data_IF_939248337275
#
_entry.id   IF_939248337275
#
_cell.length_a   1.000
_cell.length_b   1.000
_cell.length_c   1.000
_cell.angle_alpha   90.00
_cell.angle_beta   90.00
_cell.angle_gamma   90.00
#
_symmetry.space_group_name_H-M   'P 1'
#
loop_
_entity.id
_entity.type
_entity.pdbx_description
1 polymer ?
#
# COMPACT_ATOMS: atom_id res chain seq x y z
N UNK A 1 -13.42 8.93 78.53
CA UNK A 1 -12.54 7.64 77.98
C UNK A 1 -11.56 8.41 76.83
N UNK A 2 -10.76 8.42 76.94
CA UNK A 2 -9.53 7.44 76.28
C UNK A 2 -9.84 7.48 75.26
N UNK A 3 -9.00 6.94 74.37
CA UNK A 3 -7.04 7.41 74.43
C UNK A 3 -6.36 7.96 73.41
N UNK A 4 -5.06 8.36 73.44
CA UNK A 4 -3.97 9.34 71.99
C UNK A 4 -2.95 8.27 72.36
N UNK A 5 -2.50 7.67 70.82
CA UNK A 5 -1.36 7.75 70.73
C UNK A 5 -1.28 7.66 69.16
N UNK A 6 -0.14 8.63 68.79
CA UNK A 6 1.43 9.21 68.53
C UNK A 6 2.61 8.38 68.57
N UNK A 7 3.27 8.45 68.01
CA UNK A 7 4.40 8.34 67.39
C UNK A 7 4.68 6.40 67.10
N UNK A 8 5.86 5.76 65.67
CA UNK A 8 7.24 6.29 66.12
C UNK A 8 8.08 5.43 65.31
N UNK A 9 9.21 5.44 64.15
CA UNK A 9 10.02 5.73 64.45
C UNK A 9 10.86 5.85 63.15
N UNK A 10 12.17 6.67 62.76
CA UNK A 10 13.45 6.54 62.26
C UNK A 10 14.06 5.46 61.93
N UNK A 11 15.28 5.34 60.96
CA UNK A 11 16.29 4.24 60.83
C UNK A 11 16.37 3.52 59.34
N UNK A 12 17.28 3.38 58.67
CA UNK A 12 18.93 4.10 58.57
C UNK A 12 19.20 3.35 57.17
N UNK A 13 20.13 3.70 56.24
CA UNK A 13 21.31 3.66 56.56
C UNK A 13 22.23 2.59 56.31
N UNK A 14 22.81 2.33 55.28
CA UNK A 14 23.78 1.07 55.16
C UNK A 14 24.37 0.87 53.33
N UNK A 15 25.09 1.75 52.95
CA UNK A 15 26.79 0.82 53.07
C UNK A 15 26.81 0.07 52.01
N UNK A 16 28.43 0.29 51.61
CA UNK A 16 28.71 0.17 50.08
C UNK A 16 29.15 -2.01 50.11
N UNK A 17 28.86 -2.26 49.08
CA UNK A 17 29.95 -2.81 48.36
C UNK A 17 30.31 -3.09 46.75
N UNK A 18 31.42 -2.86 46.63
CA UNK A 18 32.09 -2.60 45.67
C UNK A 18 32.43 -4.05 45.11
N UNK A 19 32.15 -5.11 44.14
CA UNK A 19 33.04 -5.80 44.20
C UNK A 19 34.14 -5.88 42.90
N UNK A 20 35.20 -5.71 43.20
CA UNK A 20 36.53 -6.05 41.95
C UNK A 20 36.29 -7.08 40.93
N UNK A 21 35.63 -7.37 39.88
CA UNK A 21 35.22 -8.41 39.19
C UNK A 21 36.93 -8.74 38.38
N UNK A 22 37.36 -10.29 38.48
CA UNK A 22 38.90 -9.91 38.08
C UNK A 22 38.72 -10.02 36.68
N UNK A 23 39.71 -9.54 35.92
CA UNK A 23 39.98 -9.88 34.58
C UNK A 23 41.08 -11.12 34.81
N UNK A 24 40.05 -12.13 33.85
CA UNK A 24 40.17 -13.35 33.58
C UNK A 24 41.80 -13.44 32.72
N UNK A 25 42.53 -13.01 32.14
CA UNK A 25 43.12 -13.28 30.85
C UNK A 25 43.07 -14.71 30.53
N UNK A 26 42.06 -15.19 28.85
CA UNK A 26 42.07 -16.11 28.30
C UNK A 26 43.05 -15.72 26.97
N UNK A 27 44.02 -16.13 27.27
CA UNK A 27 45.38 -16.35 25.69
C UNK A 27 44.44 -17.93 25.51
N UNK A 28 43.65 -17.19 24.28
CA UNK A 28 42.86 -18.29 23.11
C UNK A 28 43.69 -18.24 21.51
N UNK A 29 44.86 -18.87 21.59
CA UNK A 29 45.31 -18.79 20.40
C UNK A 29 44.47 -20.14 19.70
N UNK A 30 43.31 -18.84 18.27
CA UNK A 30 42.81 -19.56 17.47
C UNK A 30 42.57 -19.14 16.25
N UNK A 31 43.71 -20.47 15.18
CA UNK A 31 43.74 -19.30 14.44
C UNK A 31 42.66 -20.11 13.27
N UNK A 32 42.01 -19.05 13.17
CA UNK A 32 40.79 -19.25 12.43
C UNK A 32 41.19 -19.10 11.16
N UNK A 33 41.62 -19.61 10.42
CA UNK A 33 41.88 -19.42 8.85
C UNK A 33 40.30 -18.78 8.20
N UNK A 34 40.31 -17.80 7.84
CA UNK A 34 39.34 -17.00 6.99
C UNK A 34 39.37 -17.30 5.37
N UNK A 35 38.66 -18.88 5.29
CA UNK A 35 38.29 -18.97 4.19
C UNK A 35 37.81 -18.44 3.33
N UNK A 36 37.79 -17.02 2.88
CA UNK A 36 36.79 -15.95 2.41
C UNK A 36 36.54 -17.13 0.77
N UNK A 37 35.32 -17.78 0.84
CA UNK A 37 34.61 -18.18 -0.32
C UNK A 37 34.24 -17.03 -0.95
N UNK A 38 34.47 -16.70 -2.26
CA UNK A 38 33.81 -15.76 -3.11
C UNK A 38 32.45 -16.96 -3.70
N UNK A 39 31.40 -15.85 -2.72
CA UNK A 39 29.60 -15.90 -2.99
C UNK A 39 30.12 -15.27 -4.92
N UNK A 40 29.72 -16.21 -5.51
CA UNK A 40 29.72 -15.25 -7.00
C UNK A 40 28.64 -14.29 -7.14
N UNK A 41 28.38 -13.12 -7.00
CA UNK A 41 27.38 -11.95 -7.18
C UNK A 41 27.03 -12.42 -9.02
N UNK A 42 25.49 -13.08 -8.37
CA UNK A 42 24.77 -13.50 -9.40
C UNK A 42 23.69 -12.14 -9.80
N UNK A 43 24.64 -11.11 -10.35
CA UNK A 43 24.03 -9.63 -10.70
C UNK A 43 24.47 -10.21 -12.11
N UNK A 44 23.04 -10.72 -13.08
CA UNK A 44 23.49 -11.10 -14.32
C UNK A 44 23.60 -9.41 -15.46
N UNK A 45 23.60 -8.43 -14.75
CA UNK A 45 23.72 -6.91 -15.18
C UNK A 45 25.56 -6.76 -15.24
N UNK A 46 26.38 -7.25 -14.54
CA UNK A 46 27.45 -6.94 -14.43
C UNK A 46 28.72 -7.13 -15.30
N UNK A 47 28.36 -8.53 -15.69
CA UNK A 47 29.55 -9.03 -16.92
C UNK A 47 28.91 -8.09 -18.09
N UNK A 48 27.87 -7.64 -18.03
CA UNK A 48 27.76 -7.10 -19.48
C UNK A 48 28.68 -5.84 -19.76
N UNK A 49 28.80 -5.78 -21.00
CA UNK A 49 30.05 -4.86 -21.75
C UNK A 49 28.91 -3.36 -21.43
N UNK A 50 29.75 -2.50 -21.20
CA UNK A 50 29.20 -1.05 -21.45
C UNK A 50 28.22 -0.78 -22.75
N UNK A 51 29.03 -1.04 -23.71
CA UNK A 51 28.20 -1.27 -24.96
C UNK A 51 26.64 -1.74 -25.10
N UNK A 52 26.29 -2.81 -24.64
CA UNK A 52 25.70 -3.81 -24.70
C UNK A 52 24.19 -2.93 -23.27
N UNK A 53 25.19 -2.32 -22.03
CA UNK A 53 24.06 -1.39 -21.37
C UNK A 53 23.94 -0.26 -22.18
N UNK A 54 24.20 0.26 -22.76
CA UNK A 54 23.93 1.88 -23.15
C UNK A 54 23.16 1.23 -24.70
N UNK A 55 23.11 0.05 -25.51
CA UNK A 55 22.35 0.02 -26.49
C UNK A 55 20.66 -0.59 -26.09
N UNK A 56 20.87 -1.10 -24.84
CA UNK A 56 19.71 -1.75 -23.83
C UNK A 56 18.89 0.06 -23.86
N UNK A 57 19.39 0.82 -23.00
CA UNK A 57 19.09 2.29 -23.01
C UNK A 57 18.50 3.19 -23.79
N UNK A 58 19.54 2.52 -24.72
CA UNK A 58 18.92 3.32 -26.56
C UNK A 58 17.53 3.10 -26.99
N UNK A 59 17.72 1.68 -26.95
CA UNK A 59 16.22 0.81 -27.26
C UNK A 59 15.08 1.30 -26.44
N UNK A 60 15.61 1.52 -25.19
CA UNK A 60 14.09 1.51 -23.90
C UNK A 60 13.88 3.01 -24.46
N UNK A 61 14.68 4.16 -24.55
CA UNK A 61 14.73 5.41 -24.77
C UNK A 61 13.46 5.71 -26.03
N UNK A 62 14.08 5.58 -26.71
CA UNK A 62 13.64 5.23 -28.52
C UNK A 62 11.71 4.73 -28.07
N UNK A 63 12.13 3.00 -27.83
CA UNK A 63 10.63 2.61 -27.57
C UNK A 63 9.66 3.78 -26.75
N UNK A 64 10.06 4.33 -25.65
CA UNK A 64 9.11 5.05 -24.52
C UNK A 64 8.43 6.37 -25.51
N UNK A 65 9.54 6.89 -26.34
CA UNK A 65 9.46 8.22 -27.62
C UNK A 65 8.35 7.54 -28.39
N UNK A 66 8.45 6.03 -28.96
CA UNK A 66 7.42 5.76 -29.74
C UNK A 66 6.25 5.61 -28.99
N UNK A 67 5.83 5.62 -28.29
CA UNK A 67 4.46 5.17 -27.51
C UNK A 67 4.19 6.14 -27.06
N UNK A 68 4.43 7.49 -26.32
CA UNK A 68 4.21 8.91 -26.13
C UNK A 68 3.73 9.28 -27.69
N UNK A 69 3.89 9.40 -28.53
CA UNK A 69 3.35 9.74 -30.24
C UNK A 69 2.05 8.81 -30.88
N UNK A 70 1.70 8.10 -29.77
CA UNK A 70 0.57 6.97 -30.02
C UNK A 70 -0.46 7.28 -29.40
N UNK A 71 -0.29 8.23 -28.21
CA UNK A 71 -1.38 9.07 -27.17
C UNK A 71 -2.04 10.70 -27.71
N UNK A 72 -1.67 11.11 -29.18
CA UNK A 72 -2.78 12.04 -29.32
C UNK A 72 -3.78 11.70 -30.14
N UNK A 73 -4.62 12.08 -29.11
CA UNK A 73 -6.60 11.28 -29.76
C UNK A 73 -6.84 12.57 -31.03
N UNK A 74 -6.94 11.17 -32.21
CA UNK A 74 -7.19 12.23 -33.48
C UNK A 74 -8.53 12.67 -33.46
N UNK A 75 -7.96 14.22 -33.29
CA UNK A 75 -9.76 14.90 -33.17
C UNK A 75 -10.63 14.88 -34.66
N UNK A 76 -11.54 13.86 -34.29
CA UNK A 76 -12.81 13.50 -34.99
C UNK A 76 -13.45 14.86 -35.83
N UNK A 77 -13.47 15.36 -36.95
CA UNK A 77 -13.51 16.18 -37.72
C UNK A 77 -15.63 16.25 -37.94
N UNK A 78 -16.01 16.80 -37.15
CA UNK A 78 -17.53 17.13 -37.21
C UNK A 78 -17.90 17.34 -38.95
N UNK A 79 -18.37 16.42 -39.71
CA UNK A 79 -18.78 16.94 -41.32
C UNK A 79 -20.32 17.72 -40.97
N UNK A 80 -20.49 18.78 -40.92
CA UNK A 80 -21.79 19.63 -40.65
C UNK A 80 -22.34 19.58 -42.31
N UNK A 81 -23.42 19.46 -42.20
CA UNK A 81 -24.21 19.49 -43.97
C UNK A 81 -25.25 19.70 -44.34
N UNK A 82 -25.24 21.29 -45.01
CA UNK A 82 -26.08 22.39 -44.93
C UNK A 82 -27.79 21.79 -45.43
N UNK A 83 -28.83 22.57 -44.56
CA UNK A 83 -29.92 22.78 -45.48
C UNK A 83 -30.27 24.42 -45.34
N UNK A 84 -30.59 24.90 -46.14
CA UNK A 84 -30.72 26.30 -46.10
C UNK A 84 -31.68 26.65 -46.67
N UNK A 85 -32.51 27.98 -45.44
CA UNK A 85 -33.43 28.46 -45.86
C UNK A 85 -33.30 29.77 -45.55
N UNK A 86 -33.38 30.65 -46.45
CA UNK A 86 -32.73 32.29 -46.32
C UNK A 86 -34.02 33.37 -45.49
N UNK A 87 -33.96 34.11 -44.85
CA UNK A 87 -34.69 35.44 -44.19
C UNK A 87 -33.22 36.47 -43.99
N UNK A 88 -33.25 37.24 -45.10
CA UNK A 88 -32.90 38.52 -44.10
C UNK A 88 -33.17 39.39 -43.25
N UNK A 89 -32.22 40.05 -41.98
CA UNK A 89 -32.54 41.15 -41.94
C UNK A 89 -31.22 41.83 -41.51
N UNK A 90 -30.89 43.05 -41.51
CA UNK A 90 -30.25 43.84 -40.82
C UNK A 90 -30.30 43.87 -39.38
N UNK A 91 -29.17 44.27 -39.05
CA UNK A 91 -29.20 45.25 -37.95
C UNK A 91 -27.94 45.02 -36.65
N UNK A 92 -26.55 44.98 -36.77
CA UNK A 92 -26.10 46.49 -36.18
C UNK A 92 -26.16 46.47 -34.50
N UNK A 93 -25.06 47.15 -34.70
CA UNK A 93 -24.99 47.84 -32.85
C UNK A 93 -24.19 46.98 -32.07
N UNK A 94 -23.21 46.71 -31.37
CA UNK A 94 -22.66 46.13 -29.92
C UNK A 94 -23.41 45.75 -28.69
N UNK A 95 -23.56 45.19 -28.37
CA UNK A 95 -24.03 45.83 -26.33
C UNK A 95 -23.25 44.33 -25.83
N UNK A 96 -22.25 44.79 -24.76
CA UNK A 96 -22.26 43.33 -23.68
C UNK A 96 -23.05 43.32 -22.87
N UNK A 97 -23.92 42.37 -23.09
CA UNK A 97 -24.64 42.27 -22.13
C UNK A 97 -24.33 41.65 -20.62
N UNK A 98 -24.34 42.52 -19.90
CA UNK A 98 -23.52 42.19 -18.83
C UNK A 98 -25.10 41.54 -17.66
N UNK A 99 -24.64 40.13 -17.26
CA UNK A 99 -25.60 39.78 -16.77
C UNK A 99 -25.35 40.53 -15.41
N UNK A 100 -26.54 41.40 -14.93
CA UNK A 100 -27.67 41.43 -14.28
C UNK A 100 -27.96 40.60 -12.97
N UNK A 101 -27.33 39.79 -12.31
CA UNK A 101 -27.98 38.82 -11.62
C UNK A 101 -29.02 39.98 -10.27
N UNK A 102 -30.10 40.32 -10.76
CA UNK A 102 -30.90 40.73 -10.07
C UNK A 102 -31.12 39.44 -8.72
N UNK A 103 -31.11 40.79 -7.41
CA UNK A 103 -31.31 39.63 -6.11
C UNK A 103 -32.41 39.08 -6.26
N UNK A 104 -32.63 37.89 -5.71
CA UNK A 104 -33.45 36.72 -5.80
C UNK A 104 -34.12 37.46 -4.00
N UNK A 105 -34.91 38.05 -3.68
CA UNK A 105 -35.76 38.41 -3.02
C UNK A 105 -36.51 37.26 -2.65
N UNK A 106 -36.34 35.86 -2.12
CA UNK A 106 -37.38 35.08 -1.99
C UNK A 106 -37.38 35.08 -0.60
N UNK A 107 -38.33 36.04 -0.15
CA UNK A 107 -39.30 36.97 1.12
C UNK A 107 -39.89 34.87 1.79
N UNK A 108 -39.78 34.13 1.10
CA UNK A 108 -39.81 33.05 1.37
C UNK A 108 -39.04 32.30 3.04
N UNK A 109 -39.17 32.92 4.00
CA UNK A 109 -38.47 32.88 5.55
C UNK A 109 -39.22 31.73 6.16
N UNK A 110 -38.84 30.64 5.16
CA UNK A 110 -38.26 29.16 5.88
C UNK A 110 -37.80 28.78 7.22
N UNK A 111 -38.02 28.75 8.02
CA UNK A 111 -37.34 28.54 9.35
C UNK A 111 -35.94 27.69 9.28
N UNK A 112 -34.73 28.24 8.71
CA UNK A 112 -33.63 27.63 8.47
C UNK A 112 -33.02 27.27 9.99
N UNK A 113 -33.70 27.89 10.95
CA UNK A 113 -33.03 27.78 12.67
C UNK A 113 -33.48 26.36 13.45
N UNK A 114 -34.04 25.53 12.53
CA UNK A 114 -34.34 24.32 13.23
C UNK A 114 -33.93 23.05 12.67
N UNK A 115 -33.37 22.94 11.44
CA UNK A 115 -32.72 21.95 10.95
C UNK A 115 -31.31 21.56 11.92
N UNK A 116 -30.35 22.35 12.09
CA UNK A 116 -29.05 22.17 13.03
C UNK A 116 -30.08 21.20 13.73
N UNK A 117 -30.64 21.37 14.81
CA UNK A 117 -30.75 20.54 16.38
C UNK A 117 -31.76 19.29 16.34
N UNK A 118 -32.01 18.88 14.92
CA UNK A 118 -32.64 17.47 14.25
C UNK A 118 -31.33 16.54 14.39
N UNK A 119 -30.12 16.89 14.21
CA UNK A 119 -28.64 16.52 13.89
C UNK A 119 -28.49 15.81 15.69
N UNK A 120 -29.34 15.19 16.63
CA UNK A 120 -29.34 14.14 17.05
C UNK A 120 -27.82 13.33 17.50
N UNK A 121 -26.76 13.99 18.02
CA UNK A 121 -25.25 13.96 17.87
C UNK A 121 -24.81 12.15 17.61
N UNK A 122 -24.12 11.58 17.04
CA UNK A 122 -23.77 10.24 17.34
C UNK A 122 -23.41 10.32 18.29
N UNK A 123 -24.09 8.91 19.39
CA UNK A 123 -23.70 8.71 20.48
C UNK A 123 -22.35 8.15 20.25
N UNK A 124 -21.42 8.32 21.57
CA UNK A 124 -19.56 8.34 21.34
C UNK A 124 -19.22 9.05 20.22
N UNK A 125 -18.99 9.89 20.86
CA UNK A 125 -17.98 11.43 20.17
C UNK A 125 -16.41 10.91 20.62
N UNK A 126 -16.74 9.86 21.99
CA UNK A 126 -15.32 9.55 22.53
C UNK A 126 -14.61 8.53 21.95
N UNK A 127 -14.95 7.50 21.23
CA UNK A 127 -14.61 6.85 20.60
C UNK A 127 -14.29 7.48 18.60
N UNK A 128 -14.86 8.17 18.46
CA UNK A 128 -14.86 9.48 17.38
C UNK A 128 -12.84 9.46 17.33
N UNK A 129 -12.84 10.29 18.48
CA UNK A 129 -11.13 10.90 18.37
C UNK A 129 -10.42 9.87 19.14
N UNK A 130 -10.97 8.79 19.54
CA UNK A 130 -9.97 7.49 20.13
C UNK A 130 -9.22 7.25 18.56
N UNK A 131 -10.42 6.63 17.49
CA UNK A 131 -10.50 5.99 16.37
C UNK A 131 -9.40 6.94 15.31
N UNK A 132 -9.56 8.32 15.15
CA UNK A 132 -9.05 9.35 14.47
C UNK A 132 -7.82 9.17 14.72
N UNK A 133 -7.46 8.69 16.07
CA UNK A 133 -6.04 8.85 16.86
C UNK A 133 -5.62 8.00 16.59
N UNK A 134 -5.88 6.25 16.99
CA UNK A 134 -4.77 5.09 16.35
C UNK A 134 -5.08 5.22 15.12
N UNK A 135 -5.70 5.41 14.21
CA UNK A 135 -5.78 5.94 12.82
C UNK A 135 -4.44 6.52 11.97
N UNK A 136 -4.33 7.63 13.15
CA UNK A 136 -3.01 8.19 12.39
C UNK A 136 -1.32 7.70 13.52
N UNK A 137 -1.77 7.25 14.68
CA UNK A 137 -0.57 6.26 14.98
C UNK A 137 -0.10 5.41 14.12
N UNK A 138 -1.01 4.35 14.20
CA UNK A 138 -0.91 3.11 13.24
C UNK A 138 0.04 3.47 11.48
N UNK A 139 -0.83 4.62 10.92
CA UNK A 139 -0.19 4.83 9.77
C UNK A 139 0.93 6.37 9.93
N UNK A 140 1.54 6.19 11.21
CA UNK A 140 2.34 7.25 11.48
C UNK A 140 3.93 6.43 11.84
N UNK A 141 3.31 5.22 12.04
CA UNK A 141 4.25 3.79 12.60
C UNK A 141 4.73 3.32 11.30
N UNK A 142 4.09 3.45 10.01
CA UNK A 142 4.32 2.82 8.87
C UNK A 142 5.10 3.66 7.88
N UNK A 143 5.83 2.82 7.13
CA UNK A 143 6.95 3.62 5.82
C UNK A 143 5.81 4.82 5.07
N UNK A 144 6.00 5.86 4.54
CA UNK A 144 5.72 6.44 3.92
C UNK A 144 4.76 5.97 2.41
N UNK A 145 3.92 6.44 1.72
CA UNK A 145 3.44 5.35 0.49
C UNK A 145 4.18 6.01 -0.60
N UNK A 146 4.67 5.27 -1.84
CA UNK A 146 5.30 5.31 -2.56
C UNK A 146 4.73 4.21 -3.72
N UNK A 147 5.51 4.60 -4.65
CA UNK A 147 5.27 3.22 -6.13
C UNK A 147 5.72 2.02 -6.09
N UNK A 148 6.65 1.62 -4.82
CA UNK A 148 7.04 0.27 -4.64
C UNK A 148 6.72 -0.35 -3.39
N UNK A 149 6.27 0.15 -2.33
CA UNK A 149 5.28 -0.42 -1.24
C UNK A 149 3.88 -0.66 -1.05
N UNK A 150 2.93 -0.04 -1.91
CA UNK A 150 1.51 -0.03 -1.97
C UNK A 150 1.04 -1.71 -1.90
N UNK A 151 1.93 -2.28 -2.22
CA UNK A 151 1.09 -3.65 -1.50
C UNK A 151 1.31 -4.54 0.16
N UNK A 152 2.48 -3.55 0.29
CA UNK A 152 2.76 -4.14 1.65
C UNK A 152 2.06 -2.99 2.77
N UNK A 153 1.34 -1.43 2.57
CA UNK A 153 1.28 -0.43 2.82
C UNK A 153 -0.53 -0.45 2.84
N UNK A 154 -1.19 -0.88 1.62
CA UNK A 154 -2.77 -1.18 2.13
C UNK A 154 -3.38 -2.02 2.86
N UNK A 155 -2.69 -3.22 3.26
CA UNK A 155 -3.52 -4.90 3.85
C UNK A 155 -3.47 -3.89 5.13
N UNK A 156 -2.25 -3.05 6.00
CA UNK A 156 -2.15 -2.48 7.33
C UNK A 156 -2.91 -0.99 7.18
N UNK A 157 -3.09 -0.54 6.26
CA UNK A 157 -4.20 0.34 5.77
C UNK A 157 -5.90 0.17 6.03
N UNK A 158 -5.74 -1.05 5.38
CA UNK A 158 -7.28 -1.99 5.92
C UNK A 158 -7.49 -2.15 6.97
N UNK A 159 -6.66 -2.90 7.20
CA UNK A 159 -6.85 -3.47 8.67
C UNK A 159 -6.92 -2.41 9.87
N UNK A 160 -6.19 -1.23 9.48
CA UNK A 160 -6.19 -0.29 10.63
C UNK A 160 -7.91 0.49 10.23
N UNK A 161 -8.42 0.64 8.98
CA UNK A 161 -9.74 1.40 9.22
C UNK A 161 -11.02 -0.20 9.37
N UNK A 162 -10.70 -1.25 9.19
CA UNK A 162 -11.57 -2.35 9.29
C UNK A 162 -12.41 -2.30 10.85
N UNK A 163 -11.45 -1.82 11.68
CA UNK A 163 -12.13 -1.71 13.19
C UNK A 163 -13.06 -0.61 13.37
N UNK A 164 -13.49 0.33 12.16
CA UNK A 164 -14.18 1.58 12.38
C UNK A 164 -14.92 1.42 11.10
N UNK A 165 -16.38 0.55 11.24
CA UNK A 165 -17.42 0.26 10.13
C UNK A 165 -17.89 1.69 9.99
N UNK A 166 -17.94 2.91 9.81
CA UNK A 166 -18.28 4.06 9.76
C UNK A 166 -17.23 4.62 8.46
N UNK A 167 -16.01 4.34 8.98
CA UNK A 167 -14.56 4.47 8.08
C UNK A 167 -14.66 4.13 6.87
N UNK A 168 -14.81 2.79 7.39
CA UNK A 168 -15.12 1.92 5.92
C UNK A 168 -16.29 2.19 4.81
N UNK A 169 -17.40 2.17 5.74
CA UNK A 169 -18.18 2.87 4.44
C UNK A 169 -17.91 3.86 3.43
N UNK A 170 -17.37 4.97 4.08
CA UNK A 170 -16.67 6.06 3.77
C UNK A 170 -15.66 5.76 2.75
N UNK A 171 -15.06 4.51 3.09
CA UNK A 171 -13.60 4.35 1.97
C UNK A 171 -14.17 3.37 1.21
N UNK A 172 -15.25 2.40 0.89
CA UNK A 172 -15.93 1.97 -0.06
C UNK A 172 -16.83 2.72 -0.65
N UNK A 173 -17.06 4.27 -0.53
CA UNK A 173 -18.20 5.01 -1.10
C UNK A 173 -19.66 4.65 -0.63
N UNK A 174 -19.89 3.51 0.01
CA UNK A 174 -21.27 3.28 0.68
C UNK A 174 -22.40 4.75 0.84
N UNK A 175 -21.66 5.42 1.44
CA UNK A 175 -22.60 6.92 1.88
C UNK A 175 -22.65 7.70 0.13
N UNK A 176 -23.17 8.15 -0.10
CA UNK A 176 -23.60 9.47 -1.45
C UNK A 176 -23.24 10.16 -0.89
N UNK A 177 -22.47 11.02 -1.57
CA UNK A 177 -22.07 12.85 -1.34
C UNK A 177 -23.38 13.51 -0.79
N UNK A 178 -23.87 14.25 -0.20
CA UNK A 178 -24.77 14.77 0.07
C UNK A 178 -26.21 14.11 1.18
N UNK A 179 -25.86 12.83 1.40
CA UNK A 179 -26.80 12.09 2.31
C UNK A 179 -26.73 12.75 3.61
N UNK A 180 -27.42 12.39 4.50
CA UNK A 180 -27.43 12.98 6.02
C UNK A 180 -26.32 11.70 6.85
N UNK A 181 -26.79 10.72 6.08
CA UNK A 181 -25.11 9.83 6.92
C UNK A 181 -23.75 10.05 6.12
N UNK A 182 -23.84 10.66 5.93
CA UNK A 182 -22.50 10.78 4.90
C UNK A 182 -21.68 12.03 5.89
N UNK A 183 -20.92 11.61 6.62
CA UNK A 183 -19.83 12.30 8.02
C UNK A 183 -18.47 13.19 7.05
N UNK A 184 -18.64 14.51 6.56
CA UNK A 184 -17.87 15.13 6.08
C UNK A 184 -16.94 15.62 6.62
N UNK A 185 -16.72 15.70 8.38
CA UNK A 185 -15.51 15.15 8.97
C UNK A 185 -15.04 14.55 8.64
N UNK A 186 -15.45 13.22 9.05
CA UNK A 186 -14.66 12.17 8.78
C UNK A 186 -13.95 11.74 7.75
N UNK A 187 -14.59 12.49 6.56
CA UNK A 187 -13.79 11.87 5.34
C UNK A 187 -12.55 12.81 4.88
N UNK A 188 -12.65 14.07 5.55
CA UNK A 188 -12.01 14.98 5.36
C UNK A 188 -11.20 15.35 6.18
N UNK A 189 -11.18 14.06 7.10
CA UNK A 189 -9.99 13.69 8.15
C UNK A 189 -9.13 12.94 7.98
N UNK A 190 -9.61 11.68 7.41
CA UNK A 190 -9.43 10.05 6.91
C UNK A 190 -8.29 10.52 5.63
N UNK A 191 -8.97 11.66 4.55
CA UNK A 191 -8.40 12.08 3.48
C UNK A 191 -7.13 13.14 3.89
N UNK A 192 -7.24 13.83 4.54
CA UNK A 192 -5.82 14.47 5.52
C UNK A 192 -4.82 13.54 5.66
N UNK A 193 -5.32 12.92 6.89
CA UNK A 193 -4.50 11.37 7.24
C UNK A 193 -3.98 10.57 6.34
N UNK A 194 -4.41 9.91 5.07
CA UNK A 194 -4.17 9.13 3.96
C UNK A 194 -3.33 10.48 2.81
N UNK A 195 -3.36 11.56 2.78
CA UNK A 195 -2.42 12.91 2.09
C UNK A 195 -0.97 13.12 3.11
N UNK A 196 -1.15 13.19 4.38
CA UNK A 196 0.43 12.73 5.55
C UNK A 196 0.93 11.79 4.81
N UNK A 197 0.33 10.22 4.26
CA UNK A 197 1.21 9.22 4.73
C UNK A 197 1.68 9.41 2.73
N UNK A 198 1.23 9.80 1.94
CA UNK A 198 1.91 10.33 0.96
C UNK A 198 2.93 11.47 0.72
N UNK A 199 3.09 12.08 2.23
CA UNK A 199 3.22 13.12 2.32
C UNK A 199 5.37 12.77 2.81
N UNK A 200 6.32 12.33 1.29
CA UNK A 200 7.44 12.14 0.92
C UNK A 200 8.26 12.72 0.48
N UNK A 201 9.58 12.89 0.40
CA UNK A 201 10.51 13.11 -0.38
C UNK A 201 11.46 12.54 -1.23
N UNK A 202 11.90 12.41 -2.75
CA UNK A 202 12.37 11.82 -3.21
C UNK A 202 12.18 11.43 -4.66
N UNK A 203 12.79 10.10 -5.35
CA UNK A 203 12.24 10.28 -6.51
C UNK A 203 10.89 9.12 -6.61
N UNK A 204 10.81 8.63 -5.31
CA UNK A 204 9.71 7.92 -5.21
C UNK A 204 8.30 8.53 -4.96
N UNK A 205 8.18 9.97 -4.65
CA UNK A 205 7.31 10.72 -4.63
C UNK A 205 6.27 10.72 -4.84
N UNK A 206 4.86 10.16 -4.73
CA UNK A 206 3.91 10.62 -5.33
C UNK A 206 3.09 11.44 -4.90
N UNK A 207 3.48 12.41 -3.93
CA UNK A 207 2.70 13.81 -4.12
C UNK A 207 2.20 14.70 -5.33
N UNK A 208 3.28 14.56 -6.66
CA UNK A 208 3.02 14.57 -8.11
C UNK A 208 1.96 14.76 -8.41
N UNK A 209 1.67 13.20 -8.74
CA UNK A 209 0.46 12.73 -9.21
C UNK A 209 -1.05 12.94 -8.39
N UNK A 210 -0.48 12.83 -7.23
CA UNK A 210 -2.05 13.39 -6.31
C UNK A 210 -2.15 14.67 -6.41
N UNK A 211 -1.42 15.35 -6.88
CA UNK A 211 -1.35 17.36 -6.77
C UNK A 211 -2.99 17.30 -7.54
N UNK A 212 -3.51 18.60 -7.31
CA UNK A 212 -4.96 18.53 -7.67
C UNK A 212 -4.85 20.14 -8.56
N UNK A 213 -5.40 20.33 -9.68
CA UNK A 213 -5.63 21.40 -10.55
C UNK A 213 -6.43 22.81 -9.76
N UNK A 214 -5.55 23.45 -9.36
CA UNK A 214 -6.42 24.72 -8.48
C UNK A 214 -7.76 24.94 -9.19
N UNK A 215 -8.85 24.89 -8.53
CA UNK A 215 -10.11 25.53 -8.01
C UNK A 215 -10.47 23.59 -8.11
N UNK A 216 -10.06 22.60 -8.42
CA UNK A 216 -11.32 21.04 -8.90
C UNK A 216 -11.88 20.79 -6.96
N UNK A 217 -12.66 20.65 -6.89
CA UNK A 217 -13.70 20.75 -5.83
C UNK A 217 -12.96 19.10 -5.02
N UNK A 218 -12.03 19.10 -3.63
CA UNK A 218 -11.91 18.11 -2.54
C UNK A 218 -12.25 17.08 -3.02
N UNK A 219 -11.54 15.80 -3.15
CA UNK A 219 -11.80 14.40 -3.63
C UNK A 219 -12.52 13.81 -2.04
N UNK A 220 -13.25 13.04 -2.25
CA UNK A 220 -13.27 11.89 -1.34
C UNK A 220 -12.58 11.41 -0.51
N UNK A 221 -12.93 10.34 0.31
CA UNK A 221 -12.11 9.21 0.77
C UNK A 221 -11.74 8.42 0.00
N UNK A 222 -13.03 8.03 -0.39
CA UNK A 222 -13.42 7.41 -1.54
C UNK A 222 -12.61 7.37 -2.77
N UNK A 223 -13.12 8.51 -3.33
CA UNK A 223 -11.96 9.02 -4.52
C UNK A 223 -10.89 9.33 -4.16
N UNK A 224 -9.84 9.65 -3.72
CA UNK A 224 -8.90 9.74 -2.98
C UNK A 224 -8.25 8.29 -3.18
N UNK A 225 -8.39 7.53 -2.60
CA UNK A 225 -8.39 5.80 -2.20
C UNK A 225 -8.18 5.41 -3.56
N UNK A 226 -9.57 5.22 -4.22
CA UNK A 226 -8.91 4.47 -5.75
C UNK A 226 -8.13 5.53 -6.50
N UNK A 227 -8.22 6.66 -6.60
CA UNK A 227 -6.91 7.25 -7.32
C UNK A 227 -5.77 6.87 -7.14
N UNK A 228 -5.44 6.88 -5.91
CA UNK A 228 -3.97 6.11 -5.26
C UNK A 228 -4.19 4.30 -5.63
N UNK A 229 -4.95 3.58 -5.58
CA UNK A 229 -5.02 2.41 -6.23
C UNK A 229 -4.34 1.92 -7.70
N UNK A 230 -5.33 3.06 -8.20
CA UNK A 230 -5.29 2.77 -9.99
C UNK A 230 -4.06 3.72 -9.99
N UNK A 231 -3.25 4.47 -9.08
CA UNK A 231 -2.11 5.44 -10.22
C UNK A 231 -0.99 4.13 -10.01
N UNK A 232 -1.23 3.50 -8.32
CA UNK A 232 0.21 2.50 -8.16
C UNK A 232 -0.39 1.24 -8.72
N UNK A 233 -1.11 0.49 -8.95
CA UNK A 233 -1.40 -0.69 -9.65
C UNK A 233 -1.44 -0.85 -11.23
N UNK A 234 -1.57 0.82 -11.82
CA UNK A 234 -1.19 0.53 -13.33
C UNK A 234 0.44 0.45 -13.42
N UNK A 235 1.41 1.49 -12.62
CA UNK A 235 2.69 1.32 -12.75
C UNK A 235 2.83 -0.26 -12.56
N UNK A 236 2.40 -1.09 -11.66
CA UNK A 236 2.93 -2.49 -11.56
C UNK A 236 2.13 -3.24 -12.76
N UNK A 237 1.34 -2.89 -13.29
CA UNK A 237 0.65 -3.74 -14.81
C UNK A 237 1.70 -3.60 -15.54
N UNK A 238 2.18 -2.24 -15.68
CA UNK A 238 3.25 -2.24 -16.66
C UNK A 238 4.75 -2.89 -15.92
N UNK A 239 5.16 -2.60 -14.87
CA UNK A 239 6.09 -3.40 -14.48
C UNK A 239 6.03 -4.96 -14.79
N UNK A 240 4.67 -5.88 -14.31
CA UNK A 240 3.96 -6.59 -14.33
C UNK A 240 4.20 -7.50 -15.62
N UNK A 241 3.56 -6.54 -16.86
CA UNK A 241 3.45 -6.78 -18.57
C UNK A 241 4.89 -7.03 -18.93
N UNK A 242 6.07 -5.96 -18.31
CA UNK A 242 7.14 -5.55 -19.06
C UNK A 242 8.04 -7.11 -18.30
N UNK A 243 7.93 -7.81 -16.92
CA UNK A 243 8.41 -8.84 -15.97
C UNK A 243 8.03 -10.54 -17.01
N UNK A 244 6.79 -10.42 -17.39
CA UNK A 244 5.86 -11.25 -18.22
C UNK A 244 6.26 -11.24 -19.17
N UNK A 245 6.77 -9.89 -20.05
CA UNK A 245 7.36 -9.95 -21.45
C UNK A 245 8.55 -10.50 -21.46
N UNK A 246 9.66 -10.06 -19.78
CA UNK A 246 10.88 -10.77 -19.68
C UNK A 246 11.00 -11.99 -19.15
N UNK A 247 9.73 -12.48 -18.64
CA UNK A 247 9.36 -14.23 -18.70
C UNK A 247 9.31 -14.64 -20.00
N UNK A 248 8.57 -14.96 -20.61
CA UNK A 248 8.67 -14.81 -22.22
C UNK A 248 9.77 -15.18 -22.87
N UNK A 249 10.54 -13.56 -22.84
CA UNK A 249 11.51 -13.53 -23.04
C UNK A 249 12.57 -14.60 -22.57
N UNK A 250 12.36 -14.72 -21.42
CA UNK A 250 13.53 -16.19 -20.71
C UNK A 250 11.93 -17.72 -21.22
N UNK A 251 11.60 -17.54 -22.20
CA UNK A 251 11.89 -18.88 -22.63
C UNK A 251 13.19 -19.33 -22.02
N UNK A 252 13.13 -20.14 -20.80
CA UNK A 252 13.75 -21.33 -21.23
C UNK A 252 13.14 -21.96 -22.15
N UNK A 253 14.04 -22.15 -22.94
CA UNK A 253 13.14 -23.37 -24.19
C UNK A 253 12.38 -24.51 -23.83
N UNK A 254 11.46 -25.66 -24.06
CA UNK A 254 11.10 -26.82 -23.30
C UNK A 254 12.29 -27.48 -23.04
N UNK A 255 13.71 -27.46 -23.93
CA UNK A 255 14.62 -27.88 -23.84
C UNK A 255 15.54 -27.87 -22.75
N UNK A 256 15.41 -26.38 -22.66
CA UNK A 256 16.24 -26.07 -20.94
C UNK A 256 15.24 -26.60 -19.67
N UNK A 257 14.16 -26.57 -19.68
CA UNK A 257 13.49 -26.73 -18.51
C UNK A 257 13.79 -28.15 -18.50
N UNK A 258 14.15 -29.40 -19.77
CA UNK A 258 13.79 -30.49 -19.94
C UNK A 258 15.16 -30.85 -19.28
N UNK A 259 15.91 -29.92 -19.42
CA UNK A 259 17.95 -30.30 -19.11
C UNK A 259 17.79 -30.08 -17.35
N UNK A 260 17.00 -28.74 -16.72
CA UNK A 260 17.05 -28.71 -15.39
C UNK A 260 16.32 -29.96 -14.51
N UNK A 261 15.69 -30.54 -15.43
CA UNK A 261 14.77 -31.75 -14.76
C UNK A 261 15.09 -32.85 -14.62
N UNK A 262 15.93 -32.82 -15.89
CA UNK A 262 16.95 -34.21 -16.16
C UNK A 262 18.28 -34.04 -15.02
N UNK A 263 19.05 -32.59 -14.81
CA UNK A 263 20.16 -32.21 -14.04
C UNK A 263 19.12 -33.05 -12.25
N UNK A 264 18.34 -32.15 -11.98
CA UNK A 264 17.59 -32.93 -10.51
C UNK A 264 17.35 -34.61 -10.76
N UNK A 265 16.82 -35.11 -11.27
CA UNK A 265 16.89 -36.33 -11.29
C UNK A 265 17.94 -37.28 -11.43
N UNK A 266 19.12 -36.65 -11.90
CA UNK A 266 20.32 -37.22 -11.75
C UNK A 266 21.08 -36.80 -10.37
N UNK A 267 21.09 -35.79 -9.64
CA UNK A 267 21.68 -35.55 -8.46
C UNK A 267 20.61 -36.37 -7.34
N UNK A 268 19.05 -36.55 -7.41
CA UNK A 268 18.25 -37.31 -6.37
C UNK A 268 19.05 -38.81 -6.93
N UNK A 269 18.91 -39.24 -7.45
CA UNK A 269 19.78 -40.97 -8.77
C UNK A 269 20.81 -41.17 -7.68
N UNK A 270 21.68 -40.08 -7.58
CA UNK A 270 23.37 -40.26 -7.17
C UNK A 270 23.22 -39.88 -5.94
N UNK A 271 22.21 -39.00 -5.14
CA UNK A 271 21.94 -38.80 -3.70
C UNK A 271 21.31 -40.01 -2.67
N UNK A 272 20.41 -41.31 -3.85
CA UNK A 272 20.06 -42.63 -3.17
C UNK A 272 20.98 -43.47 -3.10
N UNK A 273 21.92 -43.46 -4.79
CA UNK A 273 22.72 -44.45 -4.67
C UNK A 273 24.23 -44.46 -3.46
N UNK A 274 24.52 -42.89 -2.91
CA UNK A 274 25.22 -42.75 -1.75
C UNK A 274 24.94 -43.10 -0.39
N UNK A 275 23.61 -43.91 -0.39
CA UNK A 275 22.88 -44.06 0.71
C UNK A 275 23.29 -43.27 1.87
N UNK A 276 22.86 -41.70 1.48
CA UNK A 276 23.11 -41.15 2.54
C UNK A 276 22.17 -41.40 4.10
N UNK A 277 22.24 -41.32 5.37
CA UNK A 277 21.51 -41.53 6.11
C UNK A 277 20.73 -40.79 6.75
N UNK A 278 20.71 -39.60 6.15
CA UNK A 278 18.89 -38.93 6.61
C UNK A 278 17.81 -39.74 6.12
N UNK A 279 18.15 -40.60 4.84
CA UNK A 279 16.45 -41.19 4.46
C UNK A 279 16.20 -42.09 5.18
N UNK A 280 16.49 -42.70 6.38
CA UNK A 280 16.00 -44.23 7.18
C UNK A 280 14.88 -43.81 8.27
N UNK A 281 14.78 -42.46 8.46
CA UNK A 281 14.23 -41.80 9.26
C UNK A 281 12.70 -41.69 8.67
N UNK A 282 12.50 -40.66 7.78
CA UNK A 282 11.28 -40.28 6.38
C UNK A 282 10.68 -41.17 6.32
N UNK A 283 10.44 -42.69 6.17
CA UNK A 283 9.94 -43.86 6.36
C UNK A 283 8.99 -44.26 7.19
N UNK A 284 9.84 -44.70 8.81
CA UNK A 284 9.43 -44.93 9.83
C UNK A 284 8.41 -44.52 10.08
N UNK A 285 8.14 -42.90 9.90
CA UNK A 285 6.90 -42.36 10.70
C UNK A 285 5.61 -42.64 10.05
N UNK A 286 5.60 -43.17 8.59
CA UNK A 286 4.43 -43.14 8.06
C UNK A 286 3.96 -44.83 8.18
N UNK A 287 4.04 -45.70 8.53
CA UNK A 287 4.06 -47.19 9.08
C UNK A 287 3.47 -47.38 10.37
N UNK A 288 3.65 -46.08 10.86
CA UNK A 288 3.02 -46.55 12.81
C UNK A 288 1.38 -46.12 12.94
N UNK A 289 1.17 -44.68 11.45
CA UNK A 289 0.08 -44.41 12.19
C UNK A 289 -1.04 -45.02 11.43
N UNK A 290 -0.77 -46.30 10.57
CA UNK A 290 -1.86 -47.15 9.98
C UNK A 290 -2.09 -48.52 10.83
N UNK A 291 -1.41 -48.34 12.10
CA UNK A 291 -1.99 -49.43 12.89
C UNK A 291 -3.31 -49.17 14.07
N UNK A 292 -3.06 -48.15 14.48
CA UNK A 292 -4.23 -47.55 15.60
C UNK A 292 -5.64 -47.09 15.47
N UNK A 293 -5.68 -47.15 14.26
CA UNK A 293 -7.24 -47.00 13.39
C UNK A 293 -8.20 -48.19 13.77
N UNK A 294 -8.01 -48.97 14.11
CA UNK A 294 -8.34 -50.72 14.24
C UNK A 294 -8.97 -50.82 15.46
N UNK A 295 -9.40 -50.45 16.42
CA UNK A 295 -9.51 -50.88 17.88
C UNK A 295 -10.91 -49.83 18.02
N UNK A 296 -11.95 -49.76 17.57
CA UNK A 296 -13.02 -49.11 17.89
C UNK A 296 -14.26 -49.56 17.43
N UNK A 297 -15.10 -50.84 18.02
CA UNK A 297 -16.32 -51.30 17.89
C UNK A 297 -16.85 -50.85 18.66
N UNK A 298 -18.15 -50.25 18.62
CA UNK A 298 -19.18 -49.87 19.69
C UNK A 298 -19.99 -51.51 20.13
N UNK A 299 -20.45 -51.30 21.65
CA UNK A 299 -20.52 -52.64 21.96
C UNK A 299 -22.69 -52.25 21.89
N UNK A 300 -23.69 -53.18 21.86
CA UNK A 300 -25.06 -52.58 21.35
C UNK A 300 -25.66 -52.82 23.12
#
# INVERSE_FOLDING_TARGET
>A
MTQTRKASKDAESGAASDPKEKQIIIESDSESASSTRDIPSDNPLADMSSETRNQIMEYTMKKARQLLQQEEPETATVTDRHHTTATDNNNDSDNDEFYDMEPYNSDDEVPKKHLMDIFKKPSQRADYHKNIKWVREVLHDMPKLNTKNWYAWNPKFIDAIEVWPEAMKHLNGTYKTGSIKFDYKLDRMLSIIMQGACQQSGPDNINFAISRPKGSPSWSLHQFYHHLEDLLTKADNITSAELLRQVDNIHMLNGDVRKLVATIRNHWARAQQIRHPLWRNSRSRRSSRKLESATHTPNA
#
